data_IF_528987483573
#
_entry.id   IF_528987483573
#
_cell.length_a   1.000
_cell.length_b   1.000
_cell.length_c   1.000
_cell.angle_alpha   90.00
_cell.angle_beta   90.00
_cell.angle_gamma   90.00
#
_symmetry.space_group_name_H-M   'P 1'
#
loop_
_entity.id
_entity.type
_entity.pdbx_description
1 polymer ?
#
# COMPACT_ATOMS: atom_id res chain seq x y z
N UNK A 1 -9.76 0.18 -11.73
CA UNK A 1 -8.41 0.72 -11.20
C UNK A 1 -8.87 1.03 -9.81
N UNK A 2 -8.29 -0.19 -9.39
CA UNK A 2 -8.37 -0.20 -7.63
C UNK A 2 -6.70 1.01 -7.26
N UNK A 3 -6.97 1.27 -5.51
CA UNK A 3 -6.30 2.13 -4.81
C UNK A 3 -6.10 1.30 -3.71
N UNK A 4 -4.43 1.51 -3.18
CA UNK A 4 -4.61 0.29 -2.58
C UNK A 4 -3.42 0.95 -1.29
N UNK A 5 -3.47 1.09 -0.46
CA UNK A 5 -2.63 1.52 0.83
C UNK A 5 -1.88 0.53 1.36
N UNK A 6 -0.16 0.86 1.57
CA UNK A 6 0.57 -0.01 1.83
C UNK A 6 1.43 1.31 2.75
N UNK A 7 2.00 -0.22 4.03
CA UNK A 7 2.57 1.08 4.98
C UNK A 7 3.59 1.50 4.31
N UNK A 8 4.07 3.07 4.90
CA UNK A 8 5.47 3.35 4.50
C UNK A 8 6.43 3.00 5.02
N UNK A 9 6.68 2.72 6.22
CA UNK A 9 7.50 2.58 7.55
C UNK A 9 7.45 1.47 8.39
N UNK A 10 7.86 0.91 9.52
CA UNK A 10 7.50 -0.04 10.57
C UNK A 10 7.90 -1.40 10.07
N UNK A 11 7.85 -2.43 11.00
CA UNK A 11 7.65 -3.73 10.75
C UNK A 11 7.01 -4.25 9.65
N UNK A 12 6.08 -3.62 9.60
CA UNK A 12 4.91 -4.42 8.62
C UNK A 12 5.45 -4.29 7.12
N UNK A 13 6.42 -2.70 7.27
CA UNK A 13 6.07 -2.07 5.30
C UNK A 13 7.23 -3.32 4.34
N UNK A 14 7.98 -3.68 5.35
CA UNK A 14 8.81 -4.92 4.52
C UNK A 14 8.56 -5.68 3.89
N UNK A 15 7.79 -6.85 4.67
CA UNK A 15 6.90 -8.14 5.03
C UNK A 15 5.75 -7.64 3.46
N UNK A 16 4.83 -6.26 3.43
CA UNK A 16 3.77 -6.10 2.83
C UNK A 16 4.59 -5.79 1.31
N UNK A 17 5.77 -4.99 1.04
CA UNK A 17 5.55 -5.15 0.21
C UNK A 17 6.74 -6.19 -0.95
N UNK A 18 7.09 -7.06 0.43
CA UNK A 18 7.70 -8.36 0.07
C UNK A 18 6.66 -9.44 -0.71
N UNK A 19 5.15 -9.61 -0.15
CA UNK A 19 4.43 -10.09 -0.85
C UNK A 19 4.10 -9.87 -1.70
N UNK A 20 3.28 -8.12 -2.23
CA UNK A 20 3.04 -7.78 -3.19
C UNK A 20 3.77 -7.82 -4.65
N UNK A 21 5.08 -7.75 -4.42
CA UNK A 21 6.30 -8.54 -5.00
C UNK A 21 6.15 -9.80 -5.52
N UNK A 22 6.16 -10.88 -4.82
CA UNK A 22 5.74 -12.42 -5.37
C UNK A 22 4.59 -12.25 -5.27
N UNK A 23 3.66 -11.57 -5.47
CA UNK A 23 2.27 -11.98 -6.13
C UNK A 23 2.62 -11.42 -7.76
N UNK A 24 3.69 -10.79 -7.90
CA UNK A 24 3.73 -9.67 -8.96
C UNK A 24 3.29 -8.47 -9.75
N UNK A 25 3.18 -8.14 -8.68
CA UNK A 25 2.66 -6.19 -8.53
C UNK A 25 3.93 -5.70 -8.66
N UNK A 26 3.86 -4.59 -9.28
CA UNK A 26 4.82 -3.22 -9.09
C UNK A 26 4.94 -2.46 -7.45
N UNK A 27 5.95 -3.01 -7.57
CA UNK A 27 6.39 -2.03 -6.20
C UNK A 27 7.27 -0.86 -5.80
N UNK A 28 7.30 -0.21 -5.10
CA UNK A 28 8.15 0.87 -4.86
C UNK A 28 9.58 0.35 -4.82
N UNK A 29 10.33 0.86 -5.64
CA UNK A 29 11.93 0.43 -5.69
C UNK A 29 12.80 1.47 -4.32
N UNK A 30 11.99 2.34 -4.27
CA UNK A 30 12.83 3.36 -3.04
C UNK A 30 11.66 3.82 -1.98
N UNK A 31 11.99 3.67 -0.69
CA UNK A 31 11.32 4.77 0.52
C UNK A 31 10.79 5.95 0.28
N UNK A 32 11.08 6.46 -0.68
CA UNK A 32 10.48 7.91 -1.16
C UNK A 32 9.59 7.93 -2.39
N UNK A 33 9.40 7.23 -2.85
CA UNK A 33 8.67 6.69 -3.86
C UNK A 33 6.87 6.65 -2.93
N UNK A 34 6.02 7.18 -2.98
CA UNK A 34 4.69 7.68 -2.43
C UNK A 34 3.57 6.79 -3.02
N UNK A 35 3.93 7.11 -4.05
CA UNK A 35 2.30 6.57 -5.15
C UNK A 35 3.40 5.57 -6.47
N UNK A 36 2.80 4.66 -6.68
CA UNK A 36 3.65 3.92 -7.54
C UNK A 36 2.04 2.69 -8.19
N UNK A 37 2.53 3.39 -10.05
CA UNK A 37 1.17 3.12 -10.51
C UNK A 37 1.54 1.49 -11.13
N UNK A 38 0.63 0.56 -11.01
CA UNK A 38 0.69 -0.70 -11.79
C UNK A 38 0.11 -1.15 -13.26
N UNK A 39 -0.15 -0.30 -14.09
CA UNK A 39 -1.30 -0.59 -15.22
C UNK A 39 -1.81 -1.85 -15.99
N UNK A 40 -0.79 -2.98 -15.74
CA UNK A 40 -0.86 -4.43 -16.02
C UNK A 40 -2.34 -4.99 -15.34
N UNK A 41 -1.81 -4.59 -13.70
CA UNK A 41 -2.97 -5.21 -13.15
C UNK A 41 -4.01 -4.24 -12.80
N UNK A 42 -4.04 -3.14 -13.50
CA UNK A 42 -5.17 -1.99 -13.01
C UNK A 42 -5.29 -1.83 -11.58
N UNK A 43 -4.02 -1.14 -10.61
CA UNK A 43 -3.79 -1.03 -9.27
C UNK A 43 -3.10 0.12 -9.50
N UNK A 44 -3.00 0.97 -8.24
CA UNK A 44 -2.53 2.17 -8.07
C UNK A 44 -1.88 2.27 -6.59
N UNK A 45 -0.90 2.01 -6.27
CA UNK A 45 -0.57 1.70 -4.58
C UNK A 45 0.21 2.97 -3.85
N UNK A 46 -0.53 3.36 -2.60
CA UNK A 46 -0.50 4.74 -1.88
C UNK A 46 0.63 4.07 -0.28
N UNK A 47 1.64 4.87 -0.23
CA UNK A 47 2.57 4.32 0.63
C UNK A 47 2.76 5.41 1.90
N UNK A 48 1.57 5.40 2.80
CA UNK A 48 1.06 5.71 3.87
C UNK A 48 1.34 5.33 4.82
N UNK A 49 1.21 6.10 6.26
CA UNK A 49 1.86 6.22 7.70
C UNK A 49 0.38 5.03 7.95
N UNK A 50 0.87 4.47 9.02
CA UNK A 50 -0.16 2.36 9.25
C UNK A 50 -1.78 2.99 9.74
N UNK A 51 -1.58 4.25 10.58
CA UNK A 51 -2.58 4.91 11.05
C UNK A 51 -3.90 5.48 10.00
N UNK A 52 -3.01 6.09 8.96
CA UNK A 52 -3.89 7.17 7.82
C UNK A 52 -4.53 5.90 6.68
N UNK A 53 -4.00 4.56 6.84
CA UNK A 53 -4.56 3.77 5.78
C UNK A 53 -6.20 3.19 6.46
N UNK A 54 -6.30 3.17 7.71
CA UNK A 54 -7.43 2.99 8.32
C UNK A 54 -8.28 3.79 8.12
N UNK A 55 -8.35 5.13 8.14
CA UNK A 55 -8.62 6.08 7.89
C UNK A 55 -9.44 6.02 6.74
N UNK A 56 -8.03 6.38 5.75
CA UNK A 56 -8.54 6.65 3.92
C UNK A 56 -9.29 5.18 3.66
N UNK A 57 -9.43 3.81 3.96
CA UNK A 57 -10.58 3.35 3.63
C UNK A 57 -11.45 3.24 4.02
N UNK A 58 -11.67 3.54 5.48
CA UNK A 58 -12.92 3.81 6.63
C UNK A 58 -13.85 4.90 5.39
N UNK A 59 -13.03 5.98 4.68
CA UNK A 59 -13.72 7.06 4.38
C UNK A 59 -13.92 7.00 2.53
N UNK A 60 -13.84 5.43 2.39
CA UNK A 60 -13.95 5.08 0.70
C UNK A 60 -12.78 6.05 -0.38
N UNK A 61 -11.68 6.80 0.19
CA UNK A 61 -10.72 7.41 -0.75
C UNK A 61 -10.31 6.47 -0.99
N UNK A 62 -9.69 5.12 -0.68
CA UNK A 62 -8.96 4.26 -1.06
C UNK A 62 -9.87 2.94 -1.29
N UNK A 63 -9.86 2.06 -1.73
CA UNK A 63 -10.58 0.91 -1.94
C UNK A 63 -10.01 -0.53 -1.19
N UNK A 64 -8.71 -0.30 -0.72
CA UNK A 64 -8.09 -1.35 -0.05
C UNK A 64 -6.63 -0.78 1.05
N UNK A 65 -6.30 -1.68 1.52
CA UNK A 65 -4.99 -1.17 2.57
C UNK A 65 -4.42 -2.79 3.66
N UNK A 66 -3.31 -2.47 3.36
CA UNK A 66 -2.42 -3.20 4.50
C UNK A 66 -2.19 -2.68 5.87
N UNK A 67 -2.84 -2.97 7.08
CA UNK A 67 -2.01 -2.22 8.61
C UNK A 67 -2.30 -2.94 9.52
N UNK A 68 -1.89 -2.69 10.82
CA UNK A 68 -1.88 -3.21 12.03
C UNK A 68 -3.53 -3.80 12.53
N UNK A 69 -3.65 -4.59 13.16
CA UNK A 69 -5.16 -4.29 13.87
C UNK A 69 -5.03 -3.42 14.79
N UNK A 70 -4.28 -3.44 15.49
CA UNK A 70 -3.99 -2.39 16.51
C UNK A 70 -4.12 -1.46 16.63
N UNK A 71 -4.69 -0.50 15.14
CA UNK A 71 -4.58 0.69 15.02
C UNK A 71 -5.73 1.46 14.40
#
# INVERSE_FOLDING_TARGET
MLRIAVPNKGSLSESAVAMLRECGYRTRRDSKELVVGDPDNDVEFFYLRPRDIAVYVGEGTLDGGITGRDL
#
